data_IF_377460880167
#
_entry.id   IF_377460880167
#
_cell.length_a   1.000
_cell.length_b   1.000
_cell.length_c   1.000
_cell.angle_alpha   90.00
_cell.angle_beta   90.00
_cell.angle_gamma   90.00
#
_symmetry.space_group_name_H-M   'P 1'
#
loop_
_entity.id
_entity.type
_entity.pdbx_description
1 polymer ?
#
# COMPACT_ATOMS: atom_id res chain seq x y z
N UNK A 1 6.02 19.33 0.64
CA UNK A 1 4.75 18.69 0.06
C UNK A 1 5.07 16.90 0.06
N UNK A 2 3.99 16.34 0.17
CA UNK A 2 4.27 14.48 0.45
C UNK A 2 3.56 14.19 -1.02
N UNK A 3 4.28 12.51 -1.40
CA UNK A 3 3.52 12.02 -2.49
C UNK A 3 2.68 10.81 -1.57
N UNK A 4 2.09 10.22 -2.08
CA UNK A 4 1.37 9.30 -2.06
C UNK A 4 1.49 8.31 -3.16
N UNK A 5 1.77 6.44 -2.38
CA UNK A 5 1.53 5.68 -3.26
C UNK A 5 0.13 4.96 -3.52
N UNK A 6 -0.56 5.17 -3.94
CA UNK A 6 -1.88 4.43 -4.25
C UNK A 6 -2.24 3.11 -4.87
N UNK A 7 -2.14 1.88 -4.34
CA UNK A 7 -1.91 0.46 -5.01
C UNK A 7 -3.56 -0.07 -5.06
N UNK A 8 -3.50 -0.72 -5.81
CA UNK A 8 -5.23 -1.79 -5.83
C UNK A 8 -4.75 -3.39 -6.42
N UNK A 9 -4.98 -4.12 -5.62
CA UNK A 9 -4.29 -5.62 -5.80
C UNK A 9 -5.77 -6.38 -5.78
N UNK A 10 -5.77 -7.40 -6.57
CA UNK A 10 -7.13 -8.86 -6.61
C UNK A 10 -6.18 -9.82 -5.68
N UNK A 11 -6.91 -9.41 -4.55
CA UNK A 11 -6.03 -10.61 -3.28
C UNK A 11 -7.35 -11.88 -3.04
N UNK A 12 -8.10 -12.36 -4.50
CA UNK A 12 -9.64 -13.30 -4.33
C UNK A 12 -8.83 -14.56 -4.12
N UNK A 13 -7.73 -14.73 -4.44
CA UNK A 13 -6.95 -16.15 -4.23
C UNK A 13 -5.99 -16.14 -3.07
N UNK A 14 -6.80 -15.51 -2.32
CA UNK A 14 -5.64 -15.72 -1.08
C UNK A 14 -6.43 -15.90 0.12
N UNK A 15 -6.02 -16.45 1.03
CA UNK A 15 -6.87 -16.83 2.24
C UNK A 15 -7.03 -14.95 3.16
N UNK A 16 -8.24 -15.04 3.56
CA UNK A 16 -8.59 -13.62 4.29
C UNK A 16 -7.53 -13.41 5.80
N UNK A 17 -7.68 -14.34 6.54
CA UNK A 17 -6.87 -14.62 7.44
C UNK A 17 -5.37 -14.24 7.26
N UNK A 18 -4.89 -15.20 6.59
CA UNK A 18 -3.32 -14.99 6.16
C UNK A 18 -3.14 -13.83 5.70
N UNK A 19 -3.96 -13.37 4.65
CA UNK A 19 -3.60 -11.78 4.18
C UNK A 19 -3.55 -10.85 5.09
N UNK A 20 -4.37 -10.77 6.14
CA UNK A 20 -4.25 -9.62 7.27
C UNK A 20 -3.03 -9.80 8.24
N UNK A 21 -2.85 -11.57 8.38
CA UNK A 21 -1.83 -11.56 9.16
C UNK A 21 -0.10 -11.17 8.75
N UNK A 22 -0.56 -10.96 7.30
CA UNK A 22 0.75 -10.98 6.35
C UNK A 22 0.97 -8.94 6.40
N UNK A 23 -0.23 -8.48 6.40
CA UNK A 23 -0.16 -6.90 6.09
C UNK A 23 0.47 -6.35 7.13
N UNK A 24 -0.15 -7.15 8.48
CA UNK A 24 0.33 -6.67 9.78
C UNK A 24 1.90 -6.87 10.40
N UNK A 25 1.84 -8.56 10.38
CA UNK A 25 3.50 -8.59 10.85
C UNK A 25 4.56 -8.82 9.56
N UNK A 26 4.00 -8.45 8.44
CA UNK A 26 4.98 -8.21 7.18
C UNK A 26 5.49 -7.25 6.98
N UNK A 27 4.22 -7.08 6.13
CA UNK A 27 4.17 -5.77 5.07
C UNK A 27 4.49 -4.34 5.80
N UNK A 28 3.98 -3.88 6.93
CA UNK A 28 3.39 -2.98 7.41
C UNK A 28 4.95 -2.66 7.89
N UNK A 29 5.72 -3.66 8.90
CA UNK A 29 7.07 -3.10 9.74
C UNK A 29 7.83 -3.03 8.18
N UNK A 30 8.36 -3.62 6.98
CA UNK A 30 8.72 -3.61 6.22
C UNK A 30 8.66 -1.81 5.55
N UNK A 31 7.15 -1.59 5.79
CA UNK A 31 7.05 -0.22 4.64
C UNK A 31 7.61 0.73 5.96
N UNK A 32 7.04 0.43 6.79
CA UNK A 32 7.27 1.28 7.97
C UNK A 32 8.94 2.13 7.60
N UNK A 33 10.07 1.04 7.25
CA UNK A 33 11.12 1.32 7.97
C UNK A 33 11.76 1.86 6.44
N UNK A 34 11.08 2.26 5.09
CA UNK A 34 11.51 3.01 4.53
C UNK A 34 11.75 3.84 4.04
N UNK A 35 12.64 4.77 3.68
CA UNK A 35 13.15 6.35 3.97
C UNK A 35 12.27 7.18 2.98
N UNK A 36 11.73 8.38 4.08
CA UNK A 36 11.10 9.38 4.04
C UNK A 36 9.59 8.74 4.25
N UNK A 37 9.22 7.33 4.67
CA UNK A 37 7.78 7.12 4.76
C UNK A 37 7.36 8.11 6.24
N UNK A 38 5.80 8.70 6.06
CA UNK A 38 5.13 8.77 6.43
C UNK A 38 4.07 8.33 7.50
N UNK A 39 2.95 7.63 6.47
CA UNK A 39 1.82 6.94 6.72
C UNK A 39 1.67 5.74 5.84
N UNK A 40 0.68 5.34 5.95
CA UNK A 40 -0.28 3.78 5.83
C UNK A 40 -0.99 3.61 5.96
N UNK A 41 -1.73 3.33 5.05
CA UNK A 41 -3.15 2.57 5.29
C UNK A 41 -3.20 1.35 4.34
N UNK A 42 -3.59 0.65 4.56
CA UNK A 42 -3.99 -0.96 3.85
C UNK A 42 -5.85 -0.98 4.42
N UNK A 43 -6.56 -1.29 2.88
CA UNK A 43 -7.83 -1.17 2.95
C UNK A 43 -8.50 -2.48 2.35
N UNK A 44 -9.12 -3.56 2.43
CA UNK A 44 -9.81 -3.91 2.20
C UNK A 44 -11.30 -4.26 1.60
N UNK A 45 -11.64 -4.76 0.96
CA UNK A 45 -13.19 -4.81 0.03
C UNK A 45 -13.15 -6.26 -0.22
N UNK A 46 -13.44 -7.03 1.10
CA UNK A 46 -13.24 -8.72 1.25
C UNK A 46 -14.46 -9.34 0.29
N UNK A 47 -15.73 -8.53 0.11
CA UNK A 47 -16.82 -8.83 -0.84
C UNK A 47 -16.29 -9.54 -2.43
N UNK A 48 -15.24 -8.43 -2.54
CA UNK A 48 -15.18 -8.23 -4.24
C UNK A 48 -13.30 -8.37 -4.32
N UNK A 49 -12.52 -9.19 -3.51
CA UNK A 49 -11.60 -9.86 -3.43
C UNK A 49 -10.07 -8.81 -3.57
N UNK A 50 -10.60 -7.90 -3.25
CA UNK A 50 -9.87 -6.09 -3.28
C UNK A 50 -9.06 -6.05 -2.33
N UNK A 51 -8.00 -5.54 -2.35
CA UNK A 51 -6.90 -4.73 -1.65
C UNK A 51 -6.61 -3.14 -2.14
N UNK A 52 -6.25 -2.50 -1.05
CA UNK A 52 -5.68 -1.13 -1.57
C UNK A 52 -4.42 -0.69 -0.44
N UNK A 53 -3.53 0.12 -0.66
CA UNK A 53 -2.45 0.30 0.06
C UNK A 53 -2.40 2.07 -0.36
N UNK A 54 -2.36 2.73 0.70
CA UNK A 54 -2.00 4.47 0.43
C UNK A 54 -0.45 4.52 1.16
N UNK A 55 0.38 4.89 0.62
CA UNK A 55 1.85 5.18 1.58
C UNK A 55 2.10 6.52 1.25
N UNK A 56 2.19 6.82 2.18
CA UNK A 56 2.50 8.19 2.22
C UNK A 56 4.30 8.58 2.57
N UNK A 57 5.07 9.58 1.52
CA UNK A 57 6.23 9.78 1.41
C UNK A 57 6.39 11.13 1.75
N UNK A 58 7.75 11.65 2.20
CA UNK A 58 7.91 13.05 1.96
C UNK A 58 8.17 13.54 0.92
N UNK A 59 9.22 12.46 -0.22
CA UNK A 59 9.68 13.15 -1.26
C UNK A 59 9.01 11.98 -2.45
N UNK A 60 9.06 12.82 -3.65
CA UNK A 60 8.35 12.23 -5.09
C UNK A 60 9.42 10.82 -5.27
N UNK A 61 10.45 11.05 -5.38
CA UNK A 61 11.44 9.95 -5.97
C UNK A 61 11.53 8.71 -4.99
N UNK A 62 10.67 9.09 -3.35
CA UNK A 62 10.73 7.53 -2.54
C UNK A 62 9.24 6.85 -3.31
N UNK A 63 8.46 7.83 -2.88
CA UNK A 63 6.82 7.35 -3.77
C UNK A 63 7.33 6.44 -5.03
N UNK A 64 8.11 7.20 -6.14
CA UNK A 64 8.30 6.30 -7.25
C UNK A 64 9.50 5.30 -6.79
N UNK A 65 10.06 4.97 -6.10
CA UNK A 65 10.86 3.99 -6.17
C UNK A 65 9.81 2.89 -5.32
N UNK A 66 9.12 3.04 -4.63
CA UNK A 66 8.13 2.13 -4.29
C UNK A 66 6.94 1.11 -5.39
N UNK A 67 6.47 2.18 -5.86
CA UNK A 67 5.67 2.01 -7.18
C UNK A 67 6.28 1.59 -8.18
N UNK A 68 7.94 1.48 -8.24
CA UNK A 68 8.36 0.62 -9.41
C UNK A 68 8.74 -0.33 -8.87
N UNK A 69 8.26 -1.23 -7.85
CA UNK A 69 8.33 -2.37 -7.33
C UNK A 69 6.89 -3.11 -7.16
N UNK A 70 6.02 -2.30 -7.29
CA UNK A 70 4.53 -2.76 -7.63
C UNK A 70 3.70 -2.58 -8.97
N UNK A 71 4.18 -3.57 -10.14
CA UNK A 71 3.95 -3.61 -11.04
C UNK A 71 2.57 -3.97 -11.59
N UNK A 72 1.91 -2.78 -12.49
CA UNK A 72 -0.09 -3.53 -12.65
C UNK A 72 0.86 -5.02 -13.78
N UNK A 73 -0.27 -5.78 -12.87
CA UNK A 73 0.19 -7.64 -13.60
C UNK A 73 0.55 -8.36 -13.11
N UNK A 74 1.72 -7.73 -12.33
CA UNK A 74 2.44 -8.76 -11.13
C UNK A 74 2.28 -9.34 -10.28
N UNK A 75 2.49 -10.85 -10.03
CA UNK A 75 2.14 -11.08 -8.85
C UNK A 75 3.07 -11.28 -8.17
N UNK A 76 3.47 -10.85 -6.58
CA UNK A 76 4.36 -10.87 -5.15
C UNK A 76 4.01 -12.24 -5.28
N UNK A 77 3.17 -12.58 -4.83
CA UNK A 77 3.23 -14.01 -4.10
C UNK A 77 1.53 -14.84 -5.18
N UNK A 78 1.52 -16.13 -4.59
CA UNK A 78 0.23 -16.91 -5.50
C UNK A 78 -1.06 -15.99 -4.57
N UNK A 79 -1.92 -15.88 -5.76
CA UNK A 79 -3.41 -15.71 -5.51
C UNK A 79 -3.44 -13.85 -4.90
N UNK A 80 -2.22 -13.27 -5.23
CA UNK A 80 -2.34 -11.77 -5.63
C UNK A 80 -1.62 -11.04 -6.64
N UNK A 81 -2.50 -10.47 -7.40
CA UNK A 81 -2.07 -9.73 -8.42
C UNK A 81 -1.62 -8.11 -8.18
N UNK A 82 -1.03 -7.54 -8.64
CA UNK A 82 -1.47 -5.85 -8.96
C UNK A 82 -2.32 -5.44 -9.66
N UNK A 83 -3.24 -4.58 -9.13
CA UNK A 83 -4.24 -3.81 -10.70
C UNK A 83 -3.62 -2.34 -11.47
N UNK A 84 -3.72 -2.11 -10.20
CA UNK A 84 -2.97 -0.51 -10.11
C UNK A 84 -2.12 0.27 -9.20
N UNK A 85 -1.14 0.88 -9.90
CA UNK A 85 -0.28 1.40 -8.95
C UNK A 85 -0.34 2.87 -9.48
N UNK A 86 -0.55 4.01 -8.25
CA UNK A 86 -0.57 5.59 -8.92
C UNK A 86 0.43 6.71 -7.44
N UNK A 87 1.50 6.87 -8.16
CA UNK A 87 1.76 8.28 -7.25
C UNK A 87 1.19 9.36 -7.36
N UNK A 88 0.96 9.94 -5.89
CA UNK A 88 0.09 11.40 -6.29
C UNK A 88 0.35 12.32 -5.32
N UNK A 89 0.30 13.33 -5.82
CA UNK A 89 0.41 14.16 -4.96
C UNK A 89 -0.52 14.50 -3.80
N UNK A 90 -0.19 14.44 -2.32
CA UNK A 90 -0.87 14.95 -1.61
C UNK A 90 -1.01 16.05 -0.86
N UNK A 91 -2.66 16.42 -1.69
CA UNK A 91 -3.22 18.04 -1.38
C UNK A 91 -3.21 18.88 -0.33
N UNK A 92 -3.99 17.63 0.98
CA UNK A 92 -4.35 18.11 2.48
C UNK A 92 -4.28 16.49 2.89
N UNK A 93 -3.48 16.78 4.49
CA UNK A 93 -3.64 15.83 5.13
C UNK A 93 -3.71 16.17 6.59
N UNK A 94 -4.95 15.90 6.99
CA UNK A 94 -5.62 15.99 8.31
C UNK A 94 -5.63 14.53 9.18
N UNK A 95 -4.94 14.78 10.47
CA UNK A 95 -5.06 13.67 11.43
C UNK A 95 -5.39 13.96 12.42
N UNK A 96 -6.02 13.11 13.28
CA UNK A 96 -7.08 13.55 14.42
C UNK A 96 -5.99 13.29 15.84
N UNK A 97 -5.75 14.81 16.12
CA UNK A 97 -4.88 14.78 17.37
C UNK A 97 -4.78 13.12 18.29
N UNK A 98 -3.80 12.97 19.32
CA UNK A 98 -3.66 11.65 19.75
C UNK A 98 -3.17 12.08 20.97
N UNK A 99 -3.32 11.65 22.17
CA UNK A 99 -3.14 12.02 24.04
C UNK A 99 -2.71 10.79 23.48
#
# INVERSE_FOLDING_TARGET
>A
MAFAVVVEVDNSGEDPDEGRRRLREELAPAVRQLPGFQSLLFLTALERGLGYGVIVFDERAQADQLAAGLAPGSQPREGVTFKRTEVLDVEVSVSAARC
#
